data_IF_158804763988
#
_entry.id   IF_158804763988
#
_cell.length_a   1.000
_cell.length_b   1.000
_cell.length_c   1.000
_cell.angle_alpha   90.00
_cell.angle_beta   90.00
_cell.angle_gamma   90.00
#
_symmetry.space_group_name_H-M   'P 1'
#
loop_
_entity.id
_entity.type
_entity.pdbx_description
1 polymer ?
#
# COMPACT_ATOMS: atom_id res chain seq x y z
N UNK A 1 34.69 30.55 -37.41
CA UNK A 1 34.03 31.71 -37.86
C UNK A 1 32.42 31.77 -37.08
N UNK A 2 32.11 32.30 -36.32
CA UNK A 2 30.87 32.78 -35.59
C UNK A 2 30.56 33.69 -36.46
N UNK A 3 28.95 33.98 -36.71
CA UNK A 3 28.58 35.55 -36.96
C UNK A 3 26.97 35.63 -37.29
N UNK A 4 25.75 34.81 -36.67
CA UNK A 4 24.86 35.59 -35.43
C UNK A 4 23.68 36.65 -36.31
N UNK A 5 22.85 36.04 -36.35
CA UNK A 5 21.67 36.80 -36.07
C UNK A 5 20.61 36.21 -35.79
N UNK A 6 20.15 36.19 -34.02
CA UNK A 6 19.29 37.43 -33.53
C UNK A 6 18.00 36.61 -33.85
N UNK A 7 17.05 36.02 -32.78
CA UNK A 7 16.29 36.78 -31.68
C UNK A 7 14.76 36.99 -31.49
N UNK A 8 14.08 36.24 -31.24
CA UNK A 8 12.36 36.46 -30.68
C UNK A 8 11.92 35.50 -31.02
N UNK A 9 12.01 34.19 -29.67
CA UNK A 9 10.99 33.43 -29.41
C UNK A 9 11.29 32.97 -27.80
N UNK A 10 11.57 33.67 -26.81
CA UNK A 10 11.21 33.62 -25.89
C UNK A 10 10.10 34.29 -24.94
N UNK A 11 9.22 33.79 -25.04
CA UNK A 11 7.33 34.33 -23.88
C UNK A 11 6.99 33.86 -24.77
N UNK A 12 6.10 32.56 -24.23
CA UNK A 12 5.31 31.69 -23.86
C UNK A 12 4.64 31.13 -23.90
N UNK A 13 4.98 29.98 -22.82
CA UNK A 13 4.35 29.03 -22.00
C UNK A 13 4.90 28.46 -21.08
N UNK A 14 4.64 29.52 -19.94
CA UNK A 14 4.87 29.56 -18.52
C UNK A 14 3.44 29.23 -17.83
N UNK A 15 3.28 27.93 -18.15
CA UNK A 15 1.82 27.74 -16.86
C UNK A 15 2.26 26.27 -16.37
N UNK A 16 2.56 26.02 -15.53
CA UNK A 16 1.99 25.54 -14.64
C UNK A 16 1.84 23.87 -14.77
N UNK A 17 3.20 23.07 -14.86
CA UNK A 17 3.22 21.63 -14.30
C UNK A 17 4.48 21.18 -14.31
N UNK A 18 5.23 21.68 -12.97
CA UNK A 18 6.06 21.12 -12.28
C UNK A 18 5.28 19.85 -11.28
N UNK A 19 4.82 19.00 -12.24
CA UNK A 19 4.90 17.53 -12.43
C UNK A 19 6.05 17.18 -11.25
N UNK A 20 5.73 17.17 -10.19
CA UNK A 20 6.77 16.29 -9.22
C UNK A 20 7.09 14.88 -9.61
N UNK A 21 8.24 14.75 -10.56
CA UNK A 21 8.80 13.74 -10.25
C UNK A 21 9.19 13.45 -9.36
N UNK A 22 8.33 12.54 -8.36
CA UNK A 22 8.70 11.84 -7.35
C UNK A 22 9.00 10.76 -8.22
N UNK A 23 10.63 11.15 -7.95
CA UNK A 23 11.45 10.37 -8.17
C UNK A 23 11.06 8.90 -7.95
N UNK A 24 10.64 7.95 -8.00
CA UNK A 24 9.77 6.67 -7.84
C UNK A 24 11.20 5.45 -8.01
N UNK A 25 12.27 5.82 -7.04
CA UNK A 25 13.26 4.70 -6.28
C UNK A 25 12.72 3.25 -6.48
N UNK A 26 13.34 2.35 -7.03
CA UNK A 26 13.00 1.19 -7.52
C UNK A 26 12.25 0.78 -6.07
N UNK A 27 10.87 0.22 -5.68
CA UNK A 27 10.14 -0.14 -5.37
C UNK A 27 10.31 -1.20 -4.39
N UNK A 28 11.58 -0.71 -3.27
CA UNK A 28 12.04 -1.90 -2.54
C UNK A 28 10.54 -2.48 -1.94
N UNK A 29 11.41 -3.89 -1.60
CA UNK A 29 9.89 -4.25 -0.61
C UNK A 29 9.62 -3.80 0.74
N UNK A 30 10.67 -2.68 1.02
CA UNK A 30 10.74 -1.90 2.50
C UNK A 30 9.59 -1.37 2.78
N UNK A 31 8.46 -0.88 1.75
CA UNK A 31 7.85 -0.75 2.13
C UNK A 31 6.55 -0.52 3.19
N UNK A 32 6.57 -2.14 2.94
CA UNK A 32 5.89 -3.05 3.46
C UNK A 32 6.03 -3.22 5.42
N UNK A 33 7.43 -3.39 5.79
CA UNK A 33 7.63 -3.51 7.16
C UNK A 33 7.35 -1.91 7.47
N UNK A 34 7.93 -0.76 6.57
CA UNK A 34 7.80 0.62 7.24
C UNK A 34 6.54 1.01 7.34
N UNK A 35 5.48 0.78 6.38
CA UNK A 35 3.87 1.11 6.33
C UNK A 35 2.93 0.08 7.47
N UNK A 36 3.71 -1.09 7.85
CA UNK A 36 2.63 -1.73 9.24
C UNK A 36 3.60 -1.05 10.28
N UNK A 37 4.93 -0.85 10.29
CA UNK A 37 5.38 -0.43 11.93
C UNK A 37 4.63 1.14 12.05
N UNK A 38 4.04 1.92 11.22
CA UNK A 38 3.46 2.97 11.61
C UNK A 38 1.66 2.42 11.60
N UNK A 39 1.33 1.70 10.81
CA UNK A 39 0.06 1.58 10.66
C UNK A 39 -0.51 0.58 11.88
N UNK A 40 0.52 -0.34 12.45
CA UNK A 40 0.03 -1.28 13.46
C UNK A 40 -0.13 -0.36 14.86
N UNK A 41 0.75 0.10 15.37
CA UNK A 41 0.62 0.92 16.78
C UNK A 41 -0.38 2.04 16.60
N UNK A 42 -0.45 3.18 15.45
CA UNK A 42 -1.47 3.72 15.20
C UNK A 42 -3.04 3.35 15.55
N UNK A 43 -3.24 2.10 15.06
CA UNK A 43 -5.01 1.09 14.81
C UNK A 43 -4.33 0.49 16.12
N UNK A 44 -3.56 -0.04 16.73
CA UNK A 44 -3.56 -0.72 17.91
C UNK A 44 -3.76 0.50 19.30
N UNK A 45 -3.48 1.78 19.34
CA UNK A 45 -3.61 2.88 20.05
C UNK A 45 -4.95 3.36 19.86
N UNK A 46 -5.16 3.67 18.89
CA UNK A 46 -6.72 4.29 18.68
C UNK A 46 -7.81 3.36 18.61
N UNK A 47 -7.51 2.00 18.70
CA UNK A 47 -8.48 1.01 19.38
C UNK A 47 -8.25 0.49 20.65
N UNK A 48 -7.28 1.01 21.48
CA UNK A 48 -7.39 0.81 23.28
C UNK A 48 -8.33 2.41 23.50
N UNK A 49 -7.89 3.22 22.84
CA UNK A 49 -8.80 4.41 23.57
C UNK A 49 -9.89 4.39 23.60
N UNK A 50 -10.24 3.83 21.99
CA UNK A 50 -11.96 3.44 21.66
C UNK A 50 -12.39 2.73 22.46
N UNK A 51 -11.95 1.54 22.82
CA UNK A 51 -12.52 0.63 23.85
C UNK A 51 -12.64 1.20 25.48
N UNK A 52 -11.77 2.10 25.75
CA UNK A 52 -11.51 2.74 27.08
C UNK A 52 -13.05 3.77 26.96
N UNK A 53 -13.29 4.49 25.99
CA UNK A 53 -14.00 5.36 25.68
C UNK A 53 -15.72 5.13 25.51
N UNK A 54 -15.80 4.66 24.60
CA UNK A 54 -16.76 3.89 23.68
C UNK A 54 -17.59 2.36 23.99
N UNK A 55 -16.76 2.07 24.87
CA UNK A 55 -17.13 0.68 25.00
C UNK A 55 -16.75 -0.43 23.90
N UNK A 56 -17.27 -1.80 24.06
CA UNK A 56 -15.89 -2.58 22.98
C UNK A 56 -16.75 -2.67 21.61
N UNK A 57 -17.39 -1.81 21.08
CA UNK A 57 -18.55 -2.24 19.88
C UNK A 57 -17.01 -0.93 18.84
N UNK A 58 -17.08 -0.09 18.77
CA UNK A 58 -16.27 0.15 17.88
C UNK A 58 -14.64 -0.07 17.54
N UNK A 59 -14.18 -0.61 18.43
CA UNK A 59 -12.89 -1.28 18.48
C UNK A 59 -13.20 -2.50 17.09
N UNK A 60 -14.10 -2.70 17.03
CA UNK A 60 -14.11 -3.86 15.81
C UNK A 60 -14.45 -3.32 14.06
N UNK A 61 -15.27 -1.98 15.17
CA UNK A 61 -15.42 -1.38 13.45
C UNK A 61 -14.39 -0.77 12.70
N UNK A 62 -13.28 -0.05 13.64
CA UNK A 62 -11.90 0.24 13.47
C UNK A 62 -11.67 -0.91 12.57
N UNK A 63 -11.32 -1.64 13.30
CA UNK A 63 -10.10 -3.07 12.36
C UNK A 63 -10.87 -3.41 10.88
N UNK A 64 -12.59 -3.58 11.35
CA UNK A 64 -13.18 -4.11 10.06
C UNK A 64 -13.11 -3.22 8.89
N UNK A 65 -13.29 -1.82 8.66
CA UNK A 65 -13.47 -1.18 7.87
C UNK A 65 -12.57 -0.13 7.75
N UNK A 66 -12.08 0.37 9.41
CA UNK A 66 -10.92 1.51 8.62
C UNK A 66 -9.69 1.13 8.33
N UNK A 67 -9.05 -0.06 9.00
CA UNK A 67 -7.54 -0.56 8.70
C UNK A 67 -7.83 -1.64 7.24
N UNK A 68 -8.54 -2.84 6.76
CA UNK A 68 -8.82 -2.32 5.46
C UNK A 68 -8.73 -1.03 4.44
N UNK A 69 -9.19 -0.27 4.57
CA UNK A 69 -9.55 1.25 3.37
C UNK A 69 -7.69 1.85 4.03
N UNK A 70 -7.53 1.41 4.85
CA UNK A 70 -6.03 2.39 4.72
C UNK A 70 -4.81 1.47 4.40
N UNK A 71 -5.04 0.22 4.36
CA UNK A 71 -4.22 -1.40 4.04
C UNK A 71 -4.28 -1.18 2.44
N UNK A 72 -5.81 -1.42 1.75
CA UNK A 72 -5.66 -1.13 0.47
C UNK A 72 -5.55 0.20 -0.38
N UNK A 73 -5.64 1.40 0.13
CA UNK A 73 -4.85 2.55 -0.43
C UNK A 73 -3.46 2.68 -0.48
N UNK A 74 -2.88 2.11 0.67
CA UNK A 74 -1.06 2.11 0.67
C UNK A 74 -0.85 1.15 0.08
N UNK A 75 -1.35 -0.21 -0.17
CA UNK A 75 -1.19 -1.12 -1.06
C UNK A 75 -1.21 -0.90 -2.89
N UNK A 76 -2.13 -0.15 -2.90
CA UNK A 76 -2.48 0.32 -4.26
C UNK A 76 -1.40 1.25 -4.93
N UNK A 77 -1.06 2.43 -4.06
CA UNK A 77 -0.26 3.67 -4.37
C UNK A 77 1.02 2.56 -4.00
N UNK A 78 1.84 2.10 -3.83
CA UNK A 78 2.67 1.41 -3.89
C UNK A 78 2.99 0.68 -5.01
N UNK A 79 1.73 -0.43 -5.78
CA UNK A 79 1.76 -1.25 -6.54
C UNK A 79 1.40 -0.55 -7.94
N UNK A 80 0.81 0.06 -8.04
CA UNK A 80 0.52 1.11 -9.21
C UNK A 80 1.72 1.64 -10.00
N UNK A 81 1.74 1.50 -11.22
CA UNK A 81 3.15 1.58 -12.45
C UNK A 81 4.02 0.49 -11.77
N UNK A 82 3.84 -0.40 -10.69
CA UNK A 82 5.17 -1.51 -10.85
C UNK A 82 5.43 -2.43 -11.86
N UNK A 83 4.60 -2.39 -12.73
CA UNK A 83 4.62 -3.31 -14.04
C UNK A 83 4.37 -4.57 -13.33
N UNK A 84 4.03 -5.00 -14.20
CA UNK A 84 4.24 -7.07 -14.14
C UNK A 84 5.48 -7.49 -14.91
N UNK A 85 6.60 -8.32 -13.97
CA UNK A 85 7.46 -8.58 -14.32
C UNK A 85 7.30 -9.36 -15.37
N UNK A 86 7.80 -9.20 -17.09
CA UNK A 86 7.66 -10.48 -17.74
C UNK A 86 8.25 -11.87 -17.39
N UNK A 87 9.62 -11.68 -16.84
CA UNK A 87 10.76 -12.79 -16.38
C UNK A 87 9.92 -13.67 -15.30
N UNK A 88 9.23 -12.91 -14.30
CA UNK A 88 8.53 -13.56 -13.16
C UNK A 88 6.67 -14.44 -13.43
N UNK A 89 6.66 -13.53 -14.28
CA UNK A 89 4.93 -13.42 -14.40
C UNK A 89 4.03 -12.91 -13.22
N UNK A 90 4.82 -12.44 -12.22
CA UNK A 90 4.47 -11.55 -11.14
C UNK A 90 3.98 -10.36 -11.02
N UNK A 91 2.17 -10.65 -11.71
CA UNK A 91 1.62 -9.20 -11.74
C UNK A 91 1.29 -8.23 -10.36
N UNK A 92 0.69 -7.43 -10.30
CA UNK A 92 0.42 -6.21 -9.21
C UNK A 92 -0.48 -6.95 -8.03
N UNK A 93 -1.19 -8.49 -8.49
CA UNK A 93 -2.38 -9.34 -8.01
C UNK A 93 -1.50 -10.05 -7.03
N UNK A 94 -0.73 -10.44 -7.29
CA UNK A 94 -0.02 -11.65 -6.91
C UNK A 94 0.89 -11.04 -5.58
N UNK A 95 1.84 -9.65 -6.28
CA UNK A 95 2.53 -8.93 -5.04
C UNK A 95 1.85 -8.38 -4.10
N UNK A 96 0.42 -8.02 -4.12
CA UNK A 96 -0.42 -7.54 -3.34
C UNK A 96 -0.97 -8.81 -2.36
N UNK A 97 -1.05 -10.06 -2.68
CA UNK A 97 -1.36 -11.46 -1.69
C UNK A 97 -0.27 -11.37 -1.06
N UNK A 98 1.10 -11.34 -1.63
CA UNK A 98 2.26 -11.41 -0.97
C UNK A 98 2.50 -10.83 0.37
N UNK A 99 2.16 -8.95 -0.54
CA UNK A 99 2.22 -8.47 0.52
C UNK A 99 1.11 -8.51 1.91
N UNK A 100 -0.03 -8.73 2.07
CA UNK A 100 -1.22 -9.33 2.70
C UNK A 100 -0.40 -10.19 3.86
N UNK A 101 -0.46 -11.53 3.39
CA UNK A 101 0.56 -12.54 3.48
C UNK A 101 1.94 -12.05 5.01
N UNK A 102 2.70 -11.36 4.34
CA UNK A 102 3.74 -10.63 4.82
C UNK A 102 2.94 -9.82 6.18
N UNK A 103 2.06 -8.79 5.99
CA UNK A 103 1.11 -8.25 7.19
C UNK A 103 0.66 -8.97 7.81
N UNK A 104 -0.12 -10.17 8.10
CA UNK A 104 -0.17 -11.04 8.67
C UNK A 104 0.48 -11.59 9.43
N UNK A 105 1.67 -12.15 8.70
CA UNK A 105 2.46 -12.86 9.76
C UNK A 105 3.12 -11.47 10.46
N UNK A 106 3.62 -10.25 10.23
CA UNK A 106 3.95 -8.97 10.92
C UNK A 106 2.75 -9.09 12.72
N UNK A 107 1.72 -8.65 11.71
CA UNK A 107 0.51 -8.51 13.06
C UNK A 107 0.74 -9.64 13.97
N UNK A 108 0.95 -11.16 13.35
CA UNK A 108 0.63 -12.49 14.40
C UNK A 108 1.55 -12.22 15.07
N UNK A 109 3.06 -11.88 15.07
CA UNK A 109 4.50 -12.00 15.48
C UNK A 109 4.15 -11.26 16.98
N UNK A 110 3.79 -9.95 16.24
CA UNK A 110 3.57 -8.78 17.09
C UNK A 110 2.39 -9.14 17.85
N UNK A 111 1.59 -9.68 17.75
CA UNK A 111 0.60 -9.67 18.67
C UNK A 111 1.10 -10.53 19.74
N UNK A 112 1.45 -11.48 19.46
CA UNK A 112 2.05 -12.65 20.28
C UNK A 112 3.27 -11.96 21.20
N UNK A 113 3.85 -11.05 20.59
CA UNK A 113 4.95 -9.81 21.65
C UNK A 113 4.08 -9.19 22.45
N UNK A 114 3.39 -8.44 22.04
CA UNK A 114 3.01 -6.96 22.55
C UNK A 114 1.85 -7.41 23.40
N UNK A 115 0.68 -8.64 23.41
CA UNK A 115 -0.30 -8.64 24.17
C UNK A 115 0.40 -9.57 24.95
N UNK A 116 1.27 -10.69 25.28
CA UNK A 116 1.50 -11.02 26.07
C UNK A 116 2.37 -10.29 27.20
N UNK A 117 3.19 -9.16 26.94
CA UNK A 117 3.46 -8.00 27.31
C UNK A 117 2.45 -7.48 28.03
N UNK A 118 1.94 -6.59 27.69
CA UNK A 118 0.73 -5.81 28.16
C UNK A 118 -0.54 -6.68 28.54
N UNK A 119 -0.79 -8.17 28.23
CA UNK A 119 -1.55 -8.59 29.59
C UNK A 119 -1.12 -8.86 30.19
N UNK A 120 0.19 -9.13 31.09
CA UNK A 120 0.76 -9.01 31.96
C UNK A 120 0.51 -7.79 32.81
N UNK A 121 0.73 -6.37 32.66
CA UNK A 121 0.84 -5.34 32.91
C UNK A 121 -0.20 -4.30 32.95
N UNK A 122 -1.96 -5.27 32.15
CA UNK A 122 -3.20 -4.44 32.00
C UNK A 122 -4.05 -5.22 32.26
N UNK A 123 -4.05 -6.57 32.02
CA UNK A 123 -5.13 -7.57 31.91
C UNK A 123 -6.17 -7.41 30.86
N UNK A 124 -5.77 -6.62 29.78
CA UNK A 124 -6.69 -6.91 28.59
C UNK A 124 -5.14 -8.01 27.51
N UNK A 125 -5.87 -8.91 27.34
CA UNK A 125 -5.61 -9.44 26.32
C UNK A 125 -6.23 -9.95 25.00
N UNK A 126 -5.82 -9.31 24.35
CA UNK A 126 -6.25 -9.37 22.83
C UNK A 126 -6.40 -11.37 22.27
N UNK A 127 -5.81 -11.87 22.34
CA UNK A 127 -5.16 -13.09 21.86
C UNK A 127 -6.20 -13.86 22.92
N UNK A 128 -6.78 -13.70 23.72
CA UNK A 128 -7.83 -14.20 24.92
C UNK A 128 -9.03 -14.17 24.43
N UNK A 129 -9.38 -12.61 23.40
CA UNK A 129 -10.48 -12.89 22.65
C UNK A 129 -10.59 -13.11 20.73
N UNK A 130 -9.88 -14.72 21.33
CA UNK A 130 -9.49 -14.68 19.73
C UNK A 130 -10.32 -14.90 18.49
N UNK A 131 -11.40 -14.81 19.15
CA UNK A 131 -12.62 -13.66 17.91
C UNK A 131 -11.89 -12.72 16.76
N UNK A 132 -11.59 -11.61 17.53
CA UNK A 132 -10.84 -10.49 17.35
C UNK A 132 -9.57 -10.20 16.74
N UNK A 133 -8.79 -11.55 17.34
CA UNK A 133 -6.97 -11.68 16.73
C UNK A 133 -7.76 -12.08 15.01
N UNK A 134 -8.75 -12.98 15.06
CA UNK A 134 -8.64 -13.32 13.58
C UNK A 134 -9.54 -12.89 13.14
N UNK A 135 -9.94 -11.73 13.69
CA UNK A 135 -10.93 -10.45 12.05
C UNK A 135 -9.72 -9.56 11.86
N UNK A 136 -8.96 -9.41 12.87
CA UNK A 136 -7.65 -8.04 12.40
C UNK A 136 -6.84 -9.05 11.76
N UNK A 137 -6.36 -10.52 11.51
CA UNK A 137 -5.34 -10.76 10.69
C UNK A 137 -6.20 -10.77 9.01
N UNK A 138 -7.40 -10.99 8.87
CA UNK A 138 -8.72 -11.36 7.96
C UNK A 138 -8.64 -9.57 7.27
N UNK A 139 -8.36 -8.68 8.19
CA UNK A 139 -8.46 -7.33 7.54
C UNK A 139 -7.20 -6.58 7.02
N UNK A 140 -6.30 -7.10 7.81
CA UNK A 140 -4.82 -6.83 7.21
C UNK A 140 -4.34 -7.51 5.72
N UNK A 141 -5.01 -8.88 5.76
CA UNK A 141 -4.89 -9.40 4.17
C UNK A 141 -6.05 -9.05 3.06
N UNK A 142 -7.01 -9.13 3.96
CA UNK A 142 -8.48 -8.43 2.76
C UNK A 142 -7.91 -6.70 2.28
N UNK A 143 -7.26 -6.30 3.27
CA UNK A 143 -6.91 -4.91 2.60
C UNK A 143 -5.70 -4.91 1.57
N UNK A 144 -4.71 -5.53 1.96
CA UNK A 144 -3.90 -6.14 0.92
C UNK A 144 -3.76 -6.62 -1.08
N UNK A 145 -4.96 -7.53 -0.07
CA UNK A 145 -5.48 -8.42 -1.80
C UNK A 145 -6.49 -7.36 -2.47
N UNK A 146 -7.33 -6.20 -1.75
CA UNK A 146 -8.35 -5.25 -2.60
C UNK A 146 -7.04 -4.31 -3.20
N UNK A 147 -6.23 -3.63 -2.05
CA UNK A 147 -5.01 -2.97 -3.29
C UNK A 147 -4.31 -3.13 -4.45
N UNK A 148 -4.26 -4.51 -4.34
CA UNK A 148 -3.77 -4.97 -5.01
C UNK A 148 -4.29 -5.72 -6.75
N UNK A 149 -5.30 -6.15 -6.05
CA UNK A 149 -6.63 -6.01 -7.26
C UNK A 149 -6.94 -4.66 -7.60
N UNK A 150 -6.79 -3.63 -7.15
CA UNK A 150 -7.35 -2.50 -7.56
C UNK A 150 -6.22 -1.91 -8.50
N UNK A 151 -5.03 -2.10 -8.09
CA UNK A 151 -3.63 -1.88 -8.99
C UNK A 151 -3.76 -2.65 -10.41
N UNK A 152 -4.02 -3.82 -10.32
CA UNK A 152 -4.33 -4.49 -11.82
C UNK A 152 -5.20 -4.16 -12.48
N UNK A 153 -6.16 -3.88 -11.94
CA UNK A 153 -7.34 -2.80 -12.75
C UNK A 153 -6.95 -1.60 -13.30
N UNK A 154 -6.39 -0.76 -12.60
CA UNK A 154 -5.74 0.24 -12.88
C UNK A 154 -4.90 -0.21 -14.01
N UNK A 155 -4.24 -1.15 -14.53
CA UNK A 155 -3.12 -1.22 -15.20
C UNK A 155 -3.60 -1.39 -16.39
N UNK A 156 -4.79 -2.74 -16.53
CA UNK A 156 -5.49 -3.24 -17.86
C UNK A 156 -6.60 -1.93 -18.31
N UNK A 157 -7.09 -0.91 -17.40
CA UNK A 157 -7.72 0.01 -17.71
C UNK A 157 -6.41 0.99 -18.73
N UNK A 158 -5.39 1.12 -18.18
CA UNK A 158 -4.74 1.89 -18.73
C UNK A 158 -3.93 1.15 -19.78
N UNK A 159 -3.66 0.39 -20.25
CA UNK A 159 -3.13 -0.48 -21.19
C UNK A 159 -4.02 -0.38 -22.23
N UNK A 160 -4.96 -0.55 -22.14
CA UNK A 160 -6.32 -0.07 -23.37
C UNK A 160 -6.41 1.29 -23.94
N UNK A 161 -5.43 2.26 -23.90
CA UNK A 161 -5.17 3.26 -24.14
C UNK A 161 -3.54 2.51 -25.60
N UNK A 162 -4.38 3.32 -26.91
CA UNK A 162 -3.25 2.60 -27.74
C UNK A 162 -2.18 3.93 -27.84
N UNK A 163 -1.28 3.40 -26.29
CA UNK A 163 0.06 4.77 -27.10
C UNK A 163 0.29 4.15 -28.45
N UNK A 164 0.68 4.67 -29.36
CA UNK A 164 1.12 4.54 -30.84
C UNK A 164 2.62 3.00 -31.30
N UNK A 165 2.36 2.26 -31.82
CA UNK A 165 3.18 1.86 -32.59
C UNK A 165 4.17 1.24 -31.89
N UNK A 166 3.48 -0.31 -31.30
CA UNK A 166 5.12 -1.07 -31.03
C UNK A 166 5.81 -1.29 -32.61
N UNK A 167 6.52 -0.28 -32.82
CA UNK A 167 7.66 -0.98 -33.97
C UNK A 167 8.55 -2.21 -33.73
N UNK A 168 7.64 -3.48 -34.20
CA UNK A 168 9.15 -4.05 -33.61
C UNK A 168 9.84 -4.09 -34.93
N UNK A 169 10.91 -3.89 -34.41
CA UNK A 169 12.17 -3.54 -35.28
C UNK A 169 12.83 -5.60 -35.59
N UNK A 170 12.15 -5.97 -36.23
CA UNK A 170 12.69 -7.24 -37.12
C UNK A 170 14.17 -7.39 -36.66
N UNK A 171 14.64 -8.43 -36.02
CA UNK A 171 16.06 -9.36 -35.75
C UNK A 171 16.05 -9.84 -37.52
N UNK A 172 16.64 -9.25 -38.42
CA UNK A 172 17.76 -10.00 -39.30
C UNK A 172 18.65 -10.60 -38.31
#
# INVERSE_FOLDING_TARGET
>A
MCHTEEVICSAFVNRGATTLQMTHTPNTWSWIPISWLVLYPIVTILGYVASIVLRQEPFTMILLAGLPIVVAVTTYRNLVGGGCTLRFQVCALVKGIIAGVIFVLLSFVADVVVWETIGVAVGLNLVAYGQLGIVSYYAWFLGALVGGFAARVSEVRGGSRPVGQVTVSGFE
#
